data_IF_835017590074
#
_entry.id   IF_835017590074
#
_cell.length_a   1.000
_cell.length_b   1.000
_cell.length_c   1.000
_cell.angle_alpha   90.00
_cell.angle_beta   90.00
_cell.angle_gamma   90.00
#
_symmetry.space_group_name_H-M   'P 1'
#
loop_
_entity.id
_entity.type
_entity.pdbx_description
1 polymer ?
#
# COMPACT_ATOMS: atom_id res chain seq x y z
N UNK A 1 -59.13 18.05 49.15
CA UNK A 1 -59.74 18.77 48.30
C UNK A 1 -59.64 18.47 46.93
N UNK A 2 -60.37 17.65 45.56
CA UNK A 2 -60.60 17.37 44.76
C UNK A 2 -59.31 16.52 44.01
N UNK A 3 -59.62 15.42 43.70
CA UNK A 3 -60.39 14.31 43.61
C UNK A 3 -60.78 14.87 41.45
N UNK A 4 -60.18 13.66 41.02
CA UNK A 4 -61.24 13.30 39.65
C UNK A 4 -60.01 12.82 38.88
N UNK A 5 -59.70 11.15 38.67
CA UNK A 5 -60.68 10.04 37.76
C UNK A 5 -60.73 10.23 36.18
N UNK A 6 -60.11 9.33 35.27
CA UNK A 6 -61.03 8.69 34.23
C UNK A 6 -59.46 7.76 34.02
N UNK A 7 -59.44 6.81 33.25
CA UNK A 7 -60.29 5.57 33.32
C UNK A 7 -60.90 5.51 31.84
N UNK A 8 -60.50 3.93 30.87
CA UNK A 8 -60.89 3.39 30.06
C UNK A 8 -61.27 3.88 28.89
N UNK A 9 -61.06 3.31 27.97
CA UNK A 9 -61.71 2.28 27.07
C UNK A 9 -60.98 1.97 26.17
N UNK A 10 -60.90 0.18 25.72
CA UNK A 10 -60.66 -0.68 24.74
C UNK A 10 -61.53 -1.09 23.49
N UNK A 11 -61.24 -0.58 22.46
CA UNK A 11 -62.45 -1.02 21.18
C UNK A 11 -60.76 -1.59 20.12
N UNK A 12 -61.56 -2.91 19.93
CA UNK A 12 -60.79 -3.95 18.85
C UNK A 12 -61.61 -4.02 17.97
N UNK A 13 -61.50 -3.45 16.27
CA UNK A 13 -61.90 -4.44 14.96
C UNK A 13 -60.63 -4.61 14.41
N UNK A 14 -60.26 -5.79 13.48
CA UNK A 14 -61.13 -6.39 12.91
C UNK A 14 -60.39 -6.42 11.40
N UNK A 15 -59.01 -7.06 11.06
CA UNK A 15 -58.67 -7.03 9.51
C UNK A 15 -58.35 -8.49 9.08
N UNK A 16 -58.84 -9.80 9.06
CA UNK A 16 -58.50 -10.73 8.89
C UNK A 16 -58.41 -11.36 6.59
N UNK A 17 -57.55 -11.04 6.88
CA UNK A 17 -57.25 -11.67 5.20
C UNK A 17 -57.00 -13.27 5.81
N UNK A 18 -57.65 -14.26 4.88
CA UNK A 18 -56.72 -15.29 5.05
C UNK A 18 -56.37 -16.05 3.66
N UNK A 19 -55.46 -16.64 3.52
CA UNK A 19 -55.15 -17.65 2.35
C UNK A 19 -53.39 -17.77 2.02
N UNK A 20 -53.19 -18.89 1.99
CA UNK A 20 -53.26 -20.85 2.31
C UNK A 20 -52.31 -21.30 1.22
N UNK A 21 -51.33 -22.30 1.63
CA UNK A 21 -50.37 -23.39 1.14
C UNK A 21 -49.28 -22.72 1.10
N UNK A 22 -48.05 -23.24 0.89
CA UNK A 22 -47.58 -24.82 1.11
C UNK A 22 -46.56 -24.84 1.38
N UNK A 23 -45.77 -26.34 1.08
CA UNK A 23 -46.16 -27.40 1.67
C UNK A 23 -45.30 -27.91 2.86
N UNK A 24 -45.42 -29.20 3.21
CA UNK A 24 -44.45 -30.59 3.75
C UNK A 24 -42.97 -30.60 2.65
N UNK A 25 -41.87 -30.94 3.24
CA UNK A 25 -41.16 -31.44 2.43
C UNK A 25 -40.20 -32.21 2.93
N UNK A 26 -39.32 -33.24 2.39
CA UNK A 26 -39.17 -34.63 3.33
C UNK A 26 -37.63 -34.19 4.05
N UNK A 27 -37.35 -34.88 4.52
CA UNK A 27 -35.97 -34.98 5.38
C UNK A 27 -35.46 -35.93 4.16
N UNK A 28 -34.82 -35.61 3.68
CA UNK A 28 -33.98 -37.14 2.99
C UNK A 28 -32.36 -37.10 2.92
N UNK A 29 -32.15 -37.79 3.83
CA UNK A 29 -30.63 -38.28 4.33
C UNK A 29 -29.94 -38.62 2.28
N UNK A 30 -28.69 -37.58 2.50
CA UNK A 30 -27.95 -37.88 1.52
C UNK A 30 -26.95 -38.71 1.68
N UNK A 31 -26.97 -39.87 1.24
CA UNK A 31 -26.04 -41.05 1.43
C UNK A 31 -25.00 -41.00 0.05
N UNK A 32 -24.07 -40.67 0.67
CA UNK A 32 -22.68 -40.53 -0.17
C UNK A 32 -22.27 -41.25 -0.81
N UNK A 33 -22.61 -42.91 -1.16
CA UNK A 33 -22.15 -43.32 -1.44
C UNK A 33 -22.57 -44.72 -2.86
N UNK A 34 -23.61 -43.97 -3.84
CA UNK A 34 -23.73 -44.52 -4.98
C UNK A 34 -23.35 -43.93 -6.28
N UNK A 35 -22.32 -43.26 -6.24
CA UNK A 35 -21.66 -42.73 -7.45
C UNK A 35 -20.26 -43.37 -8.20
N UNK A 36 -19.35 -44.16 -7.42
CA UNK A 36 -18.58 -44.73 -7.94
C UNK A 36 -18.73 -46.36 -9.07
N UNK A 37 -19.21 -46.18 -10.12
CA UNK A 37 -19.22 -47.11 -11.06
C UNK A 37 -19.43 -46.71 -12.38
N UNK A 38 -19.17 -45.46 -12.78
CA UNK A 38 -19.13 -45.19 -14.42
C UNK A 38 -18.40 -43.82 -14.99
N UNK A 39 -17.65 -43.99 -15.73
CA UNK A 39 -16.83 -43.35 -16.14
C UNK A 39 -14.97 -43.19 -15.87
N UNK A 40 -14.66 -44.60 -15.87
CA UNK A 40 -13.15 -44.49 -16.09
C UNK A 40 -12.50 -45.20 -17.62
N UNK A 41 -12.33 -44.72 -18.44
CA UNK A 41 -11.98 -45.39 -19.42
C UNK A 41 -10.46 -45.29 -19.80
N UNK A 42 -10.64 -46.82 -19.26
CA UNK A 42 -9.10 -47.27 -19.01
C UNK A 42 -7.99 -46.77 -20.39
N UNK A 43 -7.15 -46.17 -20.27
CA UNK A 43 -6.24 -45.85 -21.02
C UNK A 43 -5.24 -47.47 -21.40
N UNK A 44 -5.40 -47.60 -22.21
CA UNK A 44 -4.69 -48.61 -23.11
C UNK A 44 -3.09 -48.58 -23.19
N UNK A 45 -2.60 -49.39 -21.95
CA UNK A 45 -1.40 -49.29 -21.48
C UNK A 45 -0.34 -50.04 -22.79
N UNK A 46 0.74 -49.34 -23.97
CA UNK A 46 1.19 -50.08 -24.73
C UNK A 46 2.39 -50.79 -24.34
N UNK A 47 2.24 -51.82 -24.80
CA UNK A 47 3.46 -53.21 -24.02
C UNK A 47 4.76 -53.06 -25.12
N UNK A 48 5.82 -51.75 -24.94
CA UNK A 48 7.35 -52.16 -24.76
C UNK A 48 7.63 -51.39 -23.84
N UNK A 49 8.38 -52.12 -22.71
CA UNK A 49 8.93 -51.44 -21.82
C UNK A 49 10.03 -52.00 -20.83
N UNK A 50 10.52 -52.90 -21.66
CA UNK A 50 11.62 -54.19 -21.31
C UNK A 50 12.52 -54.18 -22.29
N UNK A 51 13.78 -53.04 -22.45
CA UNK A 51 15.09 -53.39 -23.08
C UNK A 51 16.15 -52.54 -21.89
N UNK A 52 16.30 -53.33 -21.12
CA UNK A 52 17.49 -52.80 -20.17
C UNK A 52 19.37 -52.78 -20.37
N UNK A 53 19.23 -52.24 -21.43
CA UNK A 53 20.35 -52.45 -22.21
C UNK A 53 21.07 -50.78 -22.20
N UNK A 54 21.11 -49.70 -21.26
CA UNK A 54 21.74 -48.37 -21.08
C UNK A 54 22.92 -48.58 -19.99
N UNK A 55 23.96 -48.34 -20.50
CA UNK A 55 25.47 -47.79 -19.43
C UNK A 55 25.42 -47.44 -18.09
N UNK A 56 25.53 -47.77 -16.96
CA UNK A 56 26.06 -46.90 -15.78
C UNK A 56 26.74 -45.72 -15.76
N UNK A 57 26.77 -45.41 -16.46
CA UNK A 57 27.93 -43.91 -16.42
C UNK A 57 26.73 -42.80 -17.05
N UNK A 58 25.12 -43.29 -17.80
CA UNK A 58 24.15 -42.18 -17.89
C UNK A 58 23.73 -41.63 -16.49
N UNK A 59 23.61 -42.38 -15.28
CA UNK A 59 23.79 -41.84 -13.83
C UNK A 59 24.77 -41.00 -13.71
N UNK A 60 25.64 -40.93 -13.66
CA UNK A 60 26.25 -39.82 -13.13
C UNK A 60 26.32 -38.29 -13.96
N UNK A 61 25.97 -38.41 -15.42
CA UNK A 61 25.64 -37.34 -16.18
C UNK A 61 24.16 -37.01 -15.73
N UNK A 62 23.48 -38.07 -15.48
CA UNK A 62 22.16 -37.36 -14.69
C UNK A 62 22.17 -36.92 -13.51
N UNK A 63 22.76 -37.15 -12.77
CA UNK A 63 23.16 -36.52 -11.33
C UNK A 63 23.61 -35.08 -11.40
N UNK A 64 24.40 -35.10 -12.49
CA UNK A 64 25.02 -33.81 -12.47
C UNK A 64 24.38 -32.79 -13.15
N UNK A 65 23.81 -33.36 -13.92
CA UNK A 65 22.63 -32.91 -14.41
C UNK A 65 20.91 -32.11 -13.79
N UNK A 66 20.89 -32.80 -12.74
CA UNK A 66 19.98 -33.03 -11.31
C UNK A 66 20.90 -31.94 -10.61
N UNK A 67 22.33 -31.80 -10.34
CA UNK A 67 22.72 -30.86 -9.61
C UNK A 67 22.42 -29.47 -10.38
N UNK A 68 22.59 -29.40 -11.56
CA UNK A 68 22.99 -28.07 -12.43
C UNK A 68 20.97 -27.39 -12.75
N UNK A 69 20.07 -28.75 -12.85
CA UNK A 69 18.75 -28.15 -12.83
C UNK A 69 18.29 -28.11 -11.38
N UNK A 70 19.08 -28.27 -9.75
CA UNK A 70 18.29 -27.70 -9.02
C UNK A 70 18.56 -25.91 -8.76
N UNK A 71 19.62 -25.37 -9.16
CA UNK A 71 19.39 -24.32 -9.34
C UNK A 71 19.08 -22.93 -10.47
N UNK A 72 18.39 -23.85 -11.50
CA UNK A 72 17.68 -23.66 -12.33
C UNK A 72 15.82 -23.88 -12.53
N UNK A 73 16.15 -25.17 -12.01
CA UNK A 73 14.23 -25.76 -11.14
C UNK A 73 13.42 -24.38 -10.13
N UNK A 74 13.87 -23.65 -9.45
CA UNK A 74 13.58 -22.59 -8.72
C UNK A 74 13.13 -20.95 -9.66
N UNK A 75 13.48 -21.44 -10.49
CA UNK A 75 13.15 -20.19 -12.15
C UNK A 75 12.52 -20.72 -12.96
N UNK A 76 12.12 -21.91 -13.00
CA UNK A 76 11.12 -22.41 -14.01
C UNK A 76 9.77 -23.12 -13.80
N UNK A 77 9.69 -23.76 -12.72
CA UNK A 77 8.36 -24.34 -11.92
C UNK A 77 7.24 -23.84 -11.87
N UNK A 78 7.37 -22.54 -11.69
CA UNK A 78 6.35 -21.94 -11.14
C UNK A 78 5.54 -21.07 -12.23
N UNK A 79 5.93 -21.32 -13.74
CA UNK A 79 5.59 -20.60 -14.90
C UNK A 79 4.68 -21.00 -16.09
N UNK A 80 4.12 -22.61 -15.77
CA UNK A 80 4.13 -23.33 -17.13
C UNK A 80 2.35 -22.95 -17.00
N UNK A 81 1.55 -23.03 -16.41
CA UNK A 81 0.21 -23.25 -16.47
C UNK A 81 -0.64 -22.07 -15.76
N UNK A 82 0.06 -21.22 -15.22
CA UNK A 82 -1.19 -19.48 -14.51
C UNK A 82 -0.52 -18.86 -15.96
N UNK A 83 -1.66 -17.60 -16.25
CA UNK A 83 -0.96 -16.81 -17.26
C UNK A 83 -1.26 -15.86 -15.81
N UNK A 84 0.42 -15.74 -15.83
CA UNK A 84 0.89 -14.48 -15.86
C UNK A 84 1.25 -13.50 -16.07
N UNK A 85 1.12 -12.34 -16.24
CA UNK A 85 0.98 -11.26 -17.32
C UNK A 85 2.69 -10.75 -17.40
N UNK A 86 3.57 -10.59 -18.28
CA UNK A 86 4.46 -10.53 -18.17
C UNK A 86 5.00 -8.82 -19.48
N UNK A 87 5.30 -8.10 -18.70
CA UNK A 87 5.67 -7.35 -19.25
C UNK A 87 7.33 -6.77 -19.26
N UNK A 88 8.46 -6.04 -20.45
CA UNK A 88 9.64 -6.28 -19.92
C UNK A 88 9.96 -4.70 -19.71
N UNK A 89 11.32 -4.87 -18.95
CA UNK A 89 11.37 -3.37 -18.55
C UNK A 89 11.08 -2.63 -17.15
N UNK A 90 10.39 -3.70 -16.47
CA UNK A 90 9.44 -3.12 -15.26
C UNK A 90 10.32 -2.83 -14.07
N UNK A 91 10.19 -1.19 -13.88
CA UNK A 91 11.14 -0.90 -12.87
C UNK A 91 10.04 0.69 -12.40
N UNK A 92 10.42 0.57 -10.61
CA UNK A 92 9.42 1.35 -10.28
C UNK A 92 10.42 2.75 -9.96
N UNK A 93 9.95 3.74 -10.10
CA UNK A 93 10.57 5.07 -9.94
C UNK A 93 9.87 6.52 -9.35
N UNK A 94 10.50 7.64 -9.17
CA UNK A 94 10.11 8.35 -8.45
C UNK A 94 10.56 9.61 -8.64
N UNK A 95 10.10 11.15 -8.34
CA UNK A 95 10.86 12.43 -8.63
C UNK A 95 10.30 13.06 -7.71
N UNK A 96 10.36 12.25 -6.23
CA UNK A 96 10.13 12.89 -4.76
C UNK A 96 8.79 12.86 -4.63
N UNK A 97 8.10 13.88 -5.33
CA UNK A 97 6.80 14.05 -5.26
C UNK A 97 5.46 13.14 -5.89
N UNK A 98 6.18 12.19 -7.14
CA UNK A 98 5.22 11.18 -7.44
C UNK A 98 6.13 9.84 -7.76
N UNK A 99 5.29 8.95 -7.36
CA UNK A 99 5.89 7.80 -7.97
C UNK A 99 5.37 6.72 -9.06
N UNK A 100 5.84 6.27 -9.56
CA UNK A 100 5.34 5.23 -11.19
C UNK A 100 6.08 4.46 -11.70
N UNK A 101 5.10 2.95 -11.70
CA UNK A 101 5.50 1.99 -12.39
C UNK A 101 6.03 2.36 -14.32
N UNK A 102 7.56 2.16 -14.80
CA UNK A 102 7.61 2.38 -15.82
C UNK A 102 7.76 0.57 -16.44
N UNK A 103 7.13 0.80 -17.42
CA UNK A 103 7.10 -0.56 -18.49
C UNK A 103 7.83 0.26 -19.84
N UNK A 104 8.90 -1.26 -19.96
CA UNK A 104 9.30 -1.21 -21.75
C UNK A 104 8.15 -1.37 -22.69
N UNK A 105 7.65 -0.19 -22.74
CA UNK A 105 6.56 -0.70 -24.22
C UNK A 105 5.55 0.63 -24.77
N UNK A 106 6.32 0.79 -26.09
CA UNK A 106 4.84 2.17 -26.67
C UNK A 106 3.92 1.84 -26.76
N UNK A 107 3.73 0.53 -26.40
CA UNK A 107 1.93 -0.36 -26.65
C UNK A 107 0.98 0.08 -25.57
N UNK A 108 0.49 1.50 -25.49
CA UNK A 108 -0.04 1.87 -24.45
C UNK A 108 -1.31 1.28 -24.15
N UNK A 109 -2.22 0.59 -25.49
CA UNK A 109 -3.38 0.23 -25.68
C UNK A 109 -3.23 -1.07 -24.88
N UNK A 110 -2.13 -1.88 -24.83
CA UNK A 110 -1.53 -3.21 -24.09
C UNK A 110 -1.33 -3.03 -22.78
N UNK A 111 -0.73 -1.64 -22.23
CA UNK A 111 -0.58 -1.16 -20.94
C UNK A 111 -2.22 -0.72 -19.81
N UNK A 112 -2.90 0.05 -21.01
CA UNK A 112 -3.81 -0.03 -20.02
C UNK A 112 -5.31 -1.38 -19.82
N UNK A 113 -4.99 -2.28 -20.89
CA UNK A 113 -6.09 -3.41 -20.63
C UNK A 113 -5.12 -4.37 -19.97
N UNK A 114 -4.25 -4.08 -19.52
CA UNK A 114 -2.72 -4.81 -18.37
C UNK A 114 -3.58 -4.13 -16.78
N UNK A 115 -3.60 -2.74 -16.85
CA UNK A 115 -3.83 -2.07 -15.86
C UNK A 115 -5.27 -2.47 -15.35
N UNK A 116 -6.57 -2.63 -16.25
CA UNK A 116 -7.72 -2.69 -16.24
C UNK A 116 -7.84 -4.08 -15.06
N UNK A 117 -7.11 -5.21 -15.85
CA UNK A 117 -6.87 -6.36 -15.29
C UNK A 117 -5.99 -6.51 -14.22
N UNK A 118 -5.30 -5.77 -13.34
CA UNK A 118 -4.84 -5.36 -12.14
C UNK A 118 -5.73 -4.97 -11.62
N UNK A 119 -6.51 -4.08 -11.84
CA UNK A 119 -7.36 -3.57 -10.78
C UNK A 119 -8.20 -4.05 -10.53
N UNK A 120 -9.15 -5.34 -11.61
CA UNK A 120 -10.32 -6.38 -11.26
C UNK A 120 -9.62 -7.22 -10.85
N UNK A 121 -8.51 -7.67 -10.54
CA UNK A 121 -7.83 -9.10 -9.55
C UNK A 121 -7.79 -8.69 -8.52
N UNK A 122 -7.66 -7.03 -8.10
CA UNK A 122 -7.52 -6.66 -7.05
C UNK A 122 -9.10 -6.41 -6.37
N UNK A 123 -10.47 -6.37 -6.70
CA UNK A 123 -11.41 -6.28 -6.76
C UNK A 123 -11.75 -4.51 -7.08
N UNK A 124 -11.17 -4.10 -7.39
CA UNK A 124 -11.76 -2.75 -7.97
C UNK A 124 -12.42 -2.97 -9.50
N UNK A 125 -13.81 -1.99 -9.21
CA UNK A 125 -14.43 -1.79 -10.39
C UNK A 125 -14.34 -0.94 -10.61
N UNK A 126 -14.27 -0.22 -12.70
CA UNK A 126 -13.58 0.32 -13.26
C UNK A 126 -14.81 1.21 -13.27
N UNK A 127 -14.99 2.76 -12.67
CA UNK A 127 -16.05 3.86 -13.01
C UNK A 127 -15.93 4.82 -14.03
N UNK A 128 -14.69 4.89 -14.38
CA UNK A 128 -14.31 5.77 -15.59
C UNK A 128 -13.36 5.42 -16.43
N UNK A 129 -13.59 5.28 -17.85
CA UNK A 129 -12.35 5.50 -18.35
C UNK A 129 -11.94 6.27 -19.98
N UNK A 130 -10.84 7.37 -19.84
CA UNK A 130 -10.63 8.49 -20.47
C UNK A 130 -9.10 8.22 -20.93
N UNK A 131 -9.17 7.26 -21.90
CA UNK A 131 -8.61 7.27 -23.22
C UNK A 131 -7.89 8.18 -23.66
N UNK A 132 -8.37 8.97 -23.79
CA UNK A 132 -8.18 10.44 -24.06
C UNK A 132 -7.14 10.71 -23.60
N UNK A 133 -7.31 11.19 -22.62
CA UNK A 133 -6.08 12.06 -21.25
C UNK A 133 -5.75 10.93 -20.66
N UNK A 134 -5.51 9.48 -21.05
CA UNK A 134 -4.63 8.43 -19.85
C UNK A 134 -5.27 8.53 -18.62
N UNK A 135 -5.95 8.31 -18.16
CA UNK A 135 -7.34 8.26 -17.06
C UNK A 135 -7.90 7.42 -16.73
N UNK A 136 -8.14 6.29 -15.94
CA UNK A 136 -9.09 5.40 -15.37
C UNK A 136 -8.91 5.53 -13.77
N UNK A 137 -10.41 5.21 -13.60
CA UNK A 137 -10.82 5.71 -11.76
C UNK A 137 -11.62 4.58 -11.80
N UNK A 138 -11.53 4.12 -10.58
CA UNK A 138 -12.20 2.96 -9.73
C UNK A 138 -13.42 3.58 -9.19
N UNK A 139 -14.02 2.38 -9.00
CA UNK A 139 -15.44 2.65 -7.66
C UNK A 139 -14.77 2.60 -6.24
N UNK A 140 -15.45 3.21 -5.33
CA UNK A 140 -15.08 3.02 -4.41
C UNK A 140 -15.52 1.37 -3.70
N UNK A 141 -14.35 0.85 -3.33
CA UNK A 141 -14.62 -0.47 -2.76
C UNK A 141 -14.44 -0.79 -1.46
N UNK A 142 -15.07 -1.45 -0.74
CA UNK A 142 -14.90 -1.48 0.77
C UNK A 142 -13.81 -2.24 1.39
N UNK A 143 -13.05 -2.24 2.28
CA UNK A 143 -12.20 -2.71 2.46
C UNK A 143 -12.70 -3.82 3.36
N UNK A 144 -12.03 -4.97 3.46
CA UNK A 144 -12.75 -6.35 3.90
C UNK A 144 -12.27 -7.19 4.64
N UNK A 145 -11.18 -6.64 4.92
CA UNK A 145 -10.03 -7.45 5.79
C UNK A 145 -10.01 -6.59 7.36
N UNK A 146 -10.12 -7.80 8.40
CA UNK A 146 -9.53 -8.08 9.63
C UNK A 146 -8.08 -8.85 8.99
N UNK A 147 -6.95 -7.77 9.48
CA UNK A 147 -5.67 -8.37 9.08
C UNK A 147 -5.23 -9.36 10.72
N UNK A 148 -4.94 -10.36 10.57
CA UNK A 148 -4.60 -11.53 11.65
C UNK A 148 -3.07 -11.82 11.77
N UNK A 149 -2.70 -10.80 12.81
CA UNK A 149 -1.46 -10.87 13.31
C UNK A 149 -0.54 -11.85 13.42
N UNK A 150 -1.18 -12.83 13.70
CA UNK A 150 -0.44 -14.34 14.77
C UNK A 150 0.02 -15.14 13.76
N UNK A 151 -0.39 -14.66 12.17
CA UNK A 151 0.20 -16.11 11.48
C UNK A 151 0.70 -15.72 9.98
N UNK A 152 1.45 -14.53 9.96
CA UNK A 152 2.06 -13.62 8.38
C UNK A 152 3.69 -13.82 8.56
N UNK A 153 4.03 -13.75 7.33
CA UNK A 153 5.47 -13.74 6.84
C UNK A 153 6.21 -12.50 7.25
N UNK A 154 7.38 -12.01 7.19
CA UNK A 154 8.12 -11.14 7.42
C UNK A 154 7.37 -9.98 5.78
N UNK A 155 7.40 -10.39 4.61
CA UNK A 155 6.73 -9.78 3.42
C UNK A 155 5.43 -9.55 3.67
N UNK A 156 4.69 -10.24 4.37
CA UNK A 156 3.24 -9.93 4.46
C UNK A 156 2.82 -9.28 5.72
N UNK A 157 3.84 -9.36 6.42
CA UNK A 157 3.71 -8.22 7.52
C UNK A 157 3.82 -7.13 7.47
N UNK A 158 4.71 -7.03 6.60
CA UNK A 158 5.82 -5.27 5.64
C UNK A 158 4.51 -4.86 4.61
N UNK A 159 3.60 -5.76 3.75
CA UNK A 159 2.45 -5.13 2.90
C UNK A 159 1.31 -4.95 3.68
N UNK A 160 1.39 -5.69 5.33
CA UNK A 160 0.02 -5.57 5.75
C UNK A 160 0.22 -3.85 7.34
N UNK A 161 1.46 -4.06 7.63
CA UNK A 161 1.88 -3.36 8.52
C UNK A 161 0.90 -1.66 8.87
N UNK A 162 0.40 -1.14 7.61
CA UNK A 162 -0.50 0.05 7.23
C UNK A 162 -1.76 0.12 6.95
N UNK A 163 -2.47 -1.14 7.28
CA UNK A 163 -4.02 -0.88 7.47
C UNK A 163 -4.25 -1.31 9.03
N UNK A 164 -4.90 -0.17 9.34
CA UNK A 164 -5.57 -0.87 10.57
C UNK A 164 -6.34 -1.86 10.80
N UNK A 165 -6.45 -2.58 12.03
CA UNK A 165 -6.60 -4.34 12.27
C UNK A 165 -7.89 -3.99 11.76
N UNK A 166 -8.97 -3.35 12.42
CA UNK A 166 -10.44 -3.22 12.07
C UNK A 166 -10.80 -1.82 11.16
N UNK A 167 -11.35 -2.35 9.82
CA UNK A 167 -11.43 -1.71 8.90
C UNK A 167 -13.12 -1.84 8.24
N UNK A 168 -13.41 -1.14 9.33
CA UNK A 168 -15.18 -1.28 9.01
C UNK A 168 -15.13 0.39 8.78
N UNK A 169 -16.47 0.76 8.02
CA UNK A 169 -16.71 2.11 7.41
C UNK A 169 -15.75 2.49 6.37
N UNK A 170 -14.27 1.68 5.64
CA UNK A 170 -13.08 2.40 5.04
C UNK A 170 -13.65 2.11 3.90
N UNK A 171 -13.16 2.81 2.78
CA UNK A 171 -14.10 2.44 1.49
C UNK A 171 -12.50 3.17 0.87
N UNK A 172 -11.91 2.30 -0.48
CA UNK A 172 -10.63 2.56 -1.10
C UNK A 172 -10.97 2.69 -2.49
N UNK A 173 -10.48 4.02 -3.25
CA UNK A 173 -10.88 4.47 -4.29
C UNK A 173 -9.08 4.51 -5.31
N UNK A 174 -9.05 4.27 -6.40
CA UNK A 174 -7.93 4.36 -7.31
C UNK A 174 -8.28 5.78 -8.35
N UNK A 175 -7.62 6.66 -9.01
CA UNK A 175 -7.28 7.24 -9.75
C UNK A 175 -5.99 6.50 -10.66
N UNK A 176 -5.87 5.67 -11.89
CA UNK A 176 -4.60 5.73 -12.32
C UNK A 176 -4.29 6.95 -13.23
N UNK A 177 -3.28 7.35 -13.69
CA UNK A 177 -2.62 8.05 -14.89
C UNK A 177 -1.74 7.05 -15.92
N UNK A 178 -2.21 6.73 -17.04
CA UNK A 178 -0.96 6.61 -17.97
C UNK A 178 -0.69 7.06 -19.13
N UNK A 179 0.97 7.33 -18.79
CA UNK A 179 1.51 8.45 -20.13
C UNK A 179 2.53 7.81 -20.49
N UNK A 180 2.58 7.68 -21.76
CA UNK A 180 3.22 7.13 -23.10
C UNK A 180 4.54 7.85 -23.54
N UNK A 181 5.95 7.37 -23.57
CA UNK A 181 6.82 8.13 -23.64
C UNK A 181 7.40 7.73 -25.10
N UNK A 182 6.98 7.71 -26.27
CA UNK A 182 6.90 7.08 -27.59
C UNK A 182 8.24 7.32 -28.03
N UNK A 183 9.22 8.29 -27.64
CA UNK A 183 10.51 8.51 -27.82
C UNK A 183 11.48 7.25 -27.15
N UNK A 184 11.20 7.40 -25.49
CA UNK A 184 11.31 6.37 -25.10
C UNK A 184 11.38 4.75 -24.88
N UNK A 185 10.49 4.62 -25.80
CA UNK A 185 10.10 3.34 -25.87
C UNK A 185 9.25 2.65 -24.61
N UNK A 186 8.37 3.60 -23.69
CA UNK A 186 8.57 3.29 -22.22
C UNK A 186 7.09 4.09 -22.07
N UNK A 187 6.23 3.23 -21.24
CA UNK A 187 4.62 3.90 -20.34
C UNK A 187 4.63 3.84 -19.34
N UNK A 188 4.29 4.57 -18.54
CA UNK A 188 4.58 5.01 -17.02
C UNK A 188 3.06 5.22 -16.62
N UNK A 189 2.82 4.17 -15.46
CA UNK A 189 1.71 4.15 -14.72
C UNK A 189 1.66 4.74 -13.38
N UNK A 190 0.98 5.98 -12.64
CA UNK A 190 0.90 6.27 -11.53
C UNK A 190 -0.40 6.02 -11.17
N UNK A 191 -0.04 5.57 -10.02
CA UNK A 191 -1.43 4.98 -9.01
C UNK A 191 -1.65 6.75 -8.05
N UNK A 192 -2.55 6.95 -7.96
CA UNK A 192 -3.61 7.78 -6.67
C UNK A 192 -4.38 7.47 -5.89
N UNK A 193 -4.25 7.46 -4.98
CA UNK A 193 -5.14 6.78 -3.74
C UNK A 193 -5.94 7.94 -2.84
N UNK A 194 -7.31 7.20 -3.16
CA UNK A 194 -8.24 8.25 -1.89
C UNK A 194 -9.25 7.31 -0.94
N UNK A 195 -9.03 7.81 0.35
CA UNK A 195 -9.83 7.18 1.25
C UNK A 195 -10.86 7.95 1.97
N UNK A 196 -12.10 7.15 1.88
CA UNK A 196 -13.07 7.91 1.91
C UNK A 196 -13.86 6.55 3.57
N UNK A 197 -13.83 7.53 4.76
CA UNK A 197 -14.14 6.87 6.13
C UNK A 197 -15.53 7.16 6.49
N UNK A 198 -16.12 6.65 7.46
CA UNK A 198 -17.33 6.89 8.21
C UNK A 198 -16.92 6.53 9.27
N UNK A 199 -16.53 7.44 10.48
CA UNK A 199 -16.57 7.09 11.06
C UNK A 199 -17.20 6.53 12.59
N UNK A 200 -18.89 6.24 12.63
CA UNK A 200 -19.58 6.14 13.15
C UNK A 200 -20.07 4.70 12.62
N UNK A 201 -19.88 3.57 13.25
CA UNK A 201 -20.29 2.18 12.96
C UNK A 201 -21.12 1.21 14.34
N UNK A 202 -21.06 2.20 15.33
CA UNK A 202 -21.40 1.49 16.72
C UNK A 202 -22.67 2.52 17.18
N UNK A 203 -22.74 4.16 16.63
CA UNK A 203 -23.63 4.57 17.90
C UNK A 203 -25.12 5.24 16.42
N UNK A 204 -26.15 5.27 16.90
CA UNK A 204 -27.24 4.62 16.62
C UNK A 204 -27.65 6.07 15.20
N UNK A 205 -27.23 5.72 14.41
CA UNK A 205 -28.27 6.62 13.41
C UNK A 205 -29.12 7.86 13.51
N UNK A 206 -28.08 9.20 13.89
CA UNK A 206 -28.60 10.26 13.65
C UNK A 206 -28.09 11.30 12.40
N UNK A 207 -29.34 12.25 11.48
CA UNK A 207 -29.24 12.31 10.46
C UNK A 207 -28.26 13.37 9.43
N UNK A 208 -27.18 13.56 9.39
CA UNK A 208 -26.41 14.15 8.67
C UNK A 208 -25.18 14.67 8.81
N UNK A 209 -24.70 14.44 8.97
CA UNK A 209 -22.87 14.71 9.20
C UNK A 209 -21.57 13.77 8.89
N UNK A 210 -20.80 12.97 8.44
CA UNK A 210 -20.40 13.60 7.51
C UNK A 210 -18.97 12.67 7.00
N UNK A 211 -19.48 12.29 5.74
CA UNK A 211 -18.20 11.84 4.56
C UNK A 211 -16.68 12.41 4.74
N UNK A 212 -15.78 11.74 5.56
CA UNK A 212 -14.77 12.81 5.27
C UNK A 212 -13.44 11.87 4.19
N UNK A 213 -13.12 12.95 3.26
CA UNK A 213 -11.79 12.39 2.85
C UNK A 213 -10.41 12.85 3.37
N UNK A 214 -10.08 11.65 3.70
CA UNK A 214 -8.70 11.72 4.50
C UNK A 214 -7.50 12.07 3.64
N UNK A 215 -6.28 12.82 4.43
CA UNK A 215 -5.33 12.88 3.79
C UNK A 215 -4.54 11.71 3.03
N UNK A 216 -3.66 12.54 1.88
CA UNK A 216 -2.77 11.44 0.93
C UNK A 216 -2.11 10.70 1.62
N UNK A 217 -1.97 9.64 1.27
CA UNK A 217 -1.15 7.88 2.14
C UNK A 217 -0.29 7.32 1.22
N UNK A 218 0.98 8.28 1.05
CA UNK A 218 1.77 7.18 0.24
C UNK A 218 2.33 5.86 0.23
N UNK A 219 2.04 5.71 1.47
CA UNK A 219 2.00 3.83 1.37
C UNK A 219 1.33 3.05 1.31
N UNK A 220 -0.01 4.10 0.42
CA UNK A 220 -1.30 2.91 0.05
C UNK A 220 -0.55 3.15 -1.75
N UNK A 221 0.25 4.20 -2.47
CA UNK A 221 -0.15 3.83 -3.35
C UNK A 221 1.71 3.22 -3.62
N UNK A 222 2.83 3.47 -2.90
CA UNK A 222 3.69 2.14 -2.78
C UNK A 222 3.44 0.84 -3.01
N UNK A 223 2.21 -0.01 -2.19
CA UNK A 223 1.72 -1.32 -2.53
C UNK A 223 1.26 -1.11 -3.61
N UNK A 224 0.02 -0.23 -4.08
CA UNK A 224 -0.36 -0.43 -5.61
C UNK A 224 0.99 -0.58 -6.76
N UNK A 225 1.82 -0.07 -6.15
CA UNK A 225 3.52 0.00 -7.51
C UNK A 225 3.96 -1.49 -7.46
N UNK A 226 4.04 -1.73 -5.97
CA UNK A 226 4.33 -2.94 -5.64
C UNK A 226 3.37 -4.58 -6.67
N UNK A 227 2.58 -4.45 -5.33
CA UNK A 227 1.01 -5.35 -6.23
C UNK A 227 0.91 -5.13 -7.68
N UNK A 228 1.05 -4.25 -8.52
CA UNK A 228 0.92 -3.77 -10.10
C UNK A 228 2.22 -4.77 -10.81
N UNK A 229 3.92 -4.05 -10.33
CA UNK A 229 4.60 -4.65 -10.88
C UNK A 229 4.67 -6.43 -10.50
N UNK A 230 4.21 -7.22 -9.37
CA UNK A 230 4.41 -8.27 -9.26
C UNK A 230 3.37 -8.71 -10.38
N UNK A 231 2.72 -8.33 -10.49
CA UNK A 231 1.24 -9.02 -11.38
C UNK A 231 1.66 -8.23 -12.99
N UNK A 232 2.61 -7.51 -13.49
CA UNK A 232 3.02 -7.60 -14.57
C UNK A 232 4.40 -8.68 -14.93
N UNK A 233 4.41 -9.46 -14.16
CA UNK A 233 5.59 -10.00 -14.13
C UNK A 233 7.48 -10.18 -12.93
N UNK A 234 7.26 -9.29 -12.89
CA UNK A 234 8.27 -9.22 -11.20
C UNK A 234 8.34 -10.09 -10.37
N UNK A 235 9.13 -10.70 -9.78
CA UNK A 235 9.54 -11.04 -8.46
C UNK A 235 9.37 -10.04 -7.36
N UNK A 236 8.70 -10.59 -6.16
CA UNK A 236 7.93 -9.63 -4.57
C UNK A 236 9.30 -9.21 -4.46
N UNK A 237 11.01 -9.85 -5.12
CA UNK A 237 11.70 -9.49 -4.00
C UNK A 237 12.34 -8.56 -5.04
N UNK A 238 12.52 -8.26 -6.23
CA UNK A 238 12.40 -7.14 -6.67
C UNK A 238 11.91 -5.63 -6.78
N UNK A 239 10.23 -6.15 -6.60
CA UNK A 239 9.61 -5.13 -6.54
C UNK A 239 9.86 -4.40 -5.21
N UNK A 240 10.03 -5.18 -3.88
CA UNK A 240 10.14 -4.89 -2.88
C UNK A 240 11.48 -3.81 -2.46
N UNK A 241 12.20 -4.43 -3.21
CA UNK A 241 13.40 -3.98 -3.13
C UNK A 241 13.46 -2.18 -4.15
N UNK A 242 13.31 -2.44 -5.14
CA UNK A 242 13.06 -1.16 -5.33
C UNK A 242 12.21 0.38 -5.06
N UNK A 243 11.49 -0.14 -4.61
CA UNK A 243 10.32 0.27 -3.33
C UNK A 243 11.11 0.80 -2.46
N UNK A 244 12.24 -0.06 -1.39
CA UNK A 244 12.61 0.83 -0.66
C UNK A 244 14.03 1.94 -1.22
N UNK A 245 14.77 1.40 -2.50
CA UNK A 245 15.22 2.28 -3.01
C UNK A 245 14.67 3.77 -3.92
N UNK A 246 13.44 3.79 -3.54
CA UNK A 246 12.82 4.59 -3.68
C UNK A 246 12.32 5.54 -2.76
N UNK A 247 11.93 4.89 -1.13
CA UNK A 247 11.97 5.07 -0.13
C UNK A 247 12.69 6.27 0.63
N UNK A 248 14.11 5.80 0.34
CA UNK A 248 15.00 5.97 0.99
C UNK A 248 16.40 6.51 -0.02
N UNK A 249 16.87 7.76 0.31
CA UNK A 249 18.12 7.62 0.38
C UNK A 249 18.74 8.58 1.96
N UNK A 250 18.08 8.73 3.29
CA UNK A 250 19.08 8.75 4.45
C UNK A 250 20.30 8.58 4.31
N UNK A 251 21.23 9.76 4.60
CA UNK A 251 22.58 9.52 4.38
C UNK A 251 22.98 9.65 5.61
N UNK A 252 22.76 8.25 6.73
CA UNK A 252 24.22 8.43 7.66
C UNK A 252 25.32 8.93 7.14
N UNK A 253 26.01 10.13 7.48
CA UNK A 253 27.79 10.61 7.54
C UNK A 253 27.56 9.35 8.16
N UNK A 254 29.51 8.94 8.01
CA UNK A 254 30.30 8.04 8.91
C UNK A 254 30.58 8.92 10.17
N UNK A 255 29.95 8.47 11.67
CA UNK A 255 30.15 8.81 13.06
C UNK A 255 29.08 8.51 14.01
N UNK A 256 27.99 7.75 13.48
CA UNK A 256 26.86 7.30 14.50
C UNK A 256 25.74 7.98 15.09
N UNK A 257 25.64 9.74 14.25
CA UNK A 257 24.29 10.07 14.58
C UNK A 257 23.43 10.72 13.36
N UNK A 258 22.16 10.67 13.35
CA UNK A 258 21.34 11.33 12.05
C UNK A 258 21.61 12.20 12.11
N UNK A 259 21.84 13.14 10.89
CA UNK A 259 22.11 14.55 10.47
C UNK A 259 21.28 15.19 9.46
N UNK A 260 20.78 14.50 8.35
CA UNK A 260 20.07 14.94 7.27
C UNK A 260 19.58 13.86 6.75
N UNK A 261 18.24 14.39 5.54
CA UNK A 261 17.76 13.44 4.74
C UNK A 261 18.44 13.90 3.03
N UNK A 262 18.86 12.73 2.10
CA UNK A 262 18.88 12.83 0.98
C UNK A 262 18.09 12.96 0.13
N UNK A 263 17.90 14.04 -0.61
CA UNK A 263 16.80 13.78 -1.51
C UNK A 263 17.03 13.77 -2.86
N UNK A 264 16.74 12.87 -4.26
CA UNK A 264 17.86 12.26 -5.59
C UNK A 264 16.56 13.69 -6.41
N UNK A 265 16.46 14.86 -5.90
CA UNK A 265 16.10 15.25 -7.30
C UNK A 265 16.95 16.80 -7.36
N UNK A 266 16.83 17.91 -8.58
CA UNK A 266 17.11 18.77 -8.26
C UNK A 266 16.67 20.27 -7.40
N UNK A 267 17.57 20.60 -6.64
CA UNK A 267 17.54 21.82 -5.66
C UNK A 267 16.07 22.58 -6.08
N UNK A 268 15.28 22.79 -6.87
CA UNK A 268 14.37 23.42 -7.30
C UNK A 268 12.94 22.30 -7.10
N UNK A 269 13.27 20.89 -7.80
CA UNK A 269 12.45 19.88 -7.64
C UNK A 269 12.02 19.46 -5.85
N UNK A 270 13.05 19.54 -5.40
CA UNK A 270 13.12 18.94 -3.86
C UNK A 270 12.64 20.55 -2.94
N UNK A 271 12.99 21.52 -3.50
CA UNK A 271 12.25 22.84 -2.71
C UNK A 271 10.72 22.81 -2.65
N UNK A 272 10.38 22.52 -4.26
CA UNK A 272 8.71 22.25 -4.14
C UNK A 272 8.04 21.25 -3.62
N UNK A 273 9.00 20.15 -3.56
CA UNK A 273 8.77 18.93 -2.51
C UNK A 273 8.38 19.79 -1.21
N UNK A 274 9.55 20.18 -0.40
CA UNK A 274 9.43 20.44 1.03
C UNK A 274 8.27 21.31 1.06
N UNK A 275 7.93 21.98 0.21
CA UNK A 275 6.90 23.37 0.09
C UNK A 275 5.88 22.67 0.45
N UNK A 276 4.94 21.63 -0.41
CA UNK A 276 4.31 20.50 -0.52
C UNK A 276 3.92 19.87 0.83
N UNK A 277 4.97 18.90 1.11
CA UNK A 277 5.42 18.31 2.09
C UNK A 277 4.78 19.19 3.60
N UNK A 278 5.17 20.35 3.74
CA UNK A 278 5.07 21.03 4.88
C UNK A 278 3.39 21.04 5.11
N UNK A 279 3.13 21.28 4.13
CA UNK A 279 1.53 22.07 3.81
C UNK A 279 0.49 20.62 3.98
N UNK A 280 0.98 19.42 3.03
CA UNK A 280 0.48 18.37 3.39
C UNK A 280 0.68 17.60 4.92
N UNK A 281 1.65 17.98 5.93
CA UNK A 281 1.23 17.68 7.06
C UNK A 281 0.80 18.48 7.93
N UNK A 282 -0.23 19.46 7.62
CA UNK A 282 -0.73 20.32 8.62
C UNK A 282 0.76 21.22 9.22
N UNK A 283 1.41 21.43 8.87
CA UNK A 283 2.58 22.53 9.74
C UNK A 283 2.25 24.05 8.89
N UNK A 284 2.34 25.07 10.32
CA UNK A 284 2.14 26.40 9.42
C UNK A 284 3.43 26.63 8.89
N UNK A 285 3.72 27.56 7.96
CA UNK A 285 4.61 28.39 7.81
C UNK A 285 5.10 29.16 8.01
N UNK A 286 5.99 29.79 8.92
CA UNK A 286 6.06 30.96 9.85
C UNK A 286 6.82 32.34 8.41
N UNK A 287 7.85 31.98 7.88
CA UNK A 287 8.98 32.13 6.70
C UNK A 287 9.39 31.91 5.50
N UNK A 288 9.34 32.06 4.61
CA UNK A 288 10.04 31.38 3.70
C UNK A 288 11.49 32.27 2.96
N UNK A 289 12.31 31.59 2.75
CA UNK A 289 13.70 32.58 2.04
C UNK A 289 14.13 31.65 0.54
N UNK A 290 13.29 31.78 -0.48
CA UNK A 290 12.98 31.02 -1.62
C UNK A 290 14.94 31.24 -2.34
N UNK A 291 15.40 32.43 -1.94
CA UNK A 291 16.69 32.72 -2.41
C UNK A 291 17.84 31.86 -1.84
N UNK A 292 17.80 31.55 -0.32
CA UNK A 292 18.29 30.36 0.15
C UNK A 292 18.04 29.06 0.75
N UNK A 293 16.95 28.55 -0.01
CA UNK A 293 15.93 27.35 -0.20
C UNK A 293 15.56 27.49 1.20
N UNK A 294 15.36 28.10 2.23
CA UNK A 294 15.10 28.04 3.62
C UNK A 294 13.95 28.49 4.09
N UNK A 295 13.12 27.38 5.28
CA UNK A 295 11.85 27.85 5.37
C UNK A 295 11.87 27.52 6.71
N UNK A 296 10.93 28.39 7.58
CA UNK A 296 10.72 28.22 9.28
C UNK A 296 9.15 27.66 9.30
N UNK A 297 9.07 26.64 9.98
CA UNK A 297 7.99 26.51 10.51
C UNK A 297 7.35 26.11 11.71
N UNK A 298 6.35 26.18 11.83
CA UNK A 298 6.21 26.23 13.68
C UNK A 298 5.77 24.70 13.61
N UNK A 299 6.06 23.94 14.55
CA UNK A 299 6.25 22.64 15.02
C UNK A 299 4.50 22.36 15.94
N UNK A 300 3.69 21.95 15.28
CA UNK A 300 2.12 21.89 16.12
C UNK A 300 2.60 21.38 17.37
N UNK A 301 1.41 22.06 18.21
CA UNK A 301 1.71 21.40 19.66
C UNK A 301 1.80 20.00 20.34
N UNK A 302 1.01 19.22 19.50
CA UNK A 302 0.66 17.81 19.74
C UNK A 302 2.06 17.26 19.54
N UNK A 303 3.23 17.66 18.92
CA UNK A 303 4.21 16.86 18.35
C UNK A 303 5.39 17.55 19.02
N UNK A 304 4.74 19.13 19.88
CA UNK A 304 6.12 19.91 20.62
C UNK A 304 5.84 18.87 21.70
N UNK A 305 5.20 18.37 22.57
CA UNK A 305 4.98 17.42 23.93
C UNK A 305 3.82 16.02 22.99
N UNK A 306 4.74 14.91 23.18
CA UNK A 306 4.05 13.13 23.00
C UNK A 306 4.87 13.17 24.39
N UNK A 307 4.09 12.99 25.27
CA UNK A 307 4.63 11.80 26.05
C UNK A 307 4.48 10.21 25.71
N UNK A 308 5.80 10.05 25.58
CA UNK A 308 6.28 9.00 24.72
C UNK A 308 5.16 7.42 24.81
N UNK A 309 4.54 6.84 24.84
CA UNK A 309 3.12 5.41 24.94
C UNK A 309 4.20 4.47 25.87
N UNK A 310 5.73 4.30 25.10
CA UNK A 310 6.44 3.31 25.17
C UNK A 310 7.31 3.41 26.90
N UNK A 311 7.10 4.89 27.01
CA UNK A 311 7.13 5.24 28.80
C UNK A 311 6.45 4.29 30.01
N UNK A 312 5.52 3.39 29.43
CA UNK A 312 5.04 2.77 30.51
C UNK A 312 5.56 1.18 30.69
N UNK A 313 6.65 0.82 29.76
CA UNK A 313 7.29 -0.54 30.26
C UNK A 313 8.75 -0.07 30.61
N UNK A 314 8.98 0.61 30.72
CA UNK A 314 10.75 1.06 31.33
C UNK A 314 11.03 1.87 32.71
N UNK A 315 10.72 1.37 33.58
CA UNK A 315 10.37 2.02 34.63
C UNK A 315 11.82 2.82 35.29
N UNK A 316 12.57 1.96 34.94
CA UNK A 316 14.32 2.25 35.09
C UNK A 316 15.13 3.36 34.20
N UNK A 317 14.16 3.78 33.19
CA UNK A 317 15.32 5.17 32.71
C UNK A 317 14.18 6.24 33.16
N UNK A 318 14.96 7.19 32.99
CA UNK A 318 14.46 8.84 32.76
C UNK A 318 13.72 9.22 31.35
N UNK A 319 12.32 10.21 32.13
CA UNK A 319 11.57 10.38 30.94
C UNK A 319 12.54 11.41 30.16
N UNK A 320 13.15 11.39 29.41
CA UNK A 320 13.76 12.37 28.19
C UNK A 320 12.44 12.10 27.23
N UNK A 321 11.63 13.54 27.45
CA UNK A 321 10.89 14.32 26.88
C UNK A 321 11.23 14.61 25.81
N UNK A 322 11.15 14.56 24.71
CA UNK A 322 11.55 14.83 23.50
C UNK A 322 10.78 16.75 23.50
N UNK A 323 10.95 17.32 23.97
CA UNK A 323 10.69 18.49 23.73
C UNK A 323 11.41 19.22 22.35
N UNK A 324 10.48 19.60 21.72
CA UNK A 324 10.53 20.22 19.89
C UNK A 324 10.23 21.91 20.34
N UNK A 325 11.36 22.71 20.09
CA UNK A 325 11.07 24.25 19.68
C UNK A 325 9.53 24.13 18.77
N UNK A 326 9.04 25.24 19.23
CA UNK A 326 8.25 26.26 18.88
C UNK A 326 7.77 26.13 17.30
N UNK A 327 9.31 26.38 16.40
CA UNK A 327 9.52 26.50 15.14
C UNK A 327 10.69 25.73 14.99
N UNK A 328 10.72 25.60 13.45
CA UNK A 328 12.41 25.03 13.49
C UNK A 328 12.56 25.37 11.81
N UNK A 329 13.78 25.04 11.61
CA UNK A 329 14.56 25.71 10.50
C UNK A 329 14.94 24.60 9.35
N UNK A 330 13.69 24.75 8.03
CA UNK A 330 14.12 22.94 7.10
C UNK A 330 14.94 24.19 5.93
N UNK A 331 16.10 23.43 5.84
CA UNK A 331 17.23 23.98 4.07
C UNK A 331 17.21 22.95 3.66
N UNK A 332 17.42 23.52 2.56
CA UNK A 332 18.07 22.85 1.15
C UNK A 332 19.53 23.12 0.60
N UNK A 333 20.49 22.28 0.44
CA UNK A 333 21.39 22.74 -0.42
C UNK A 333 21.91 21.53 -1.34
N UNK A 334 22.54 21.92 -2.72
CA UNK A 334 23.31 20.86 -3.25
C UNK A 334 23.86 20.14 -2.37
N UNK A 335 23.98 18.68 -3.30
CA UNK A 335 24.90 18.27 -3.12
C UNK A 335 26.32 18.17 -3.79
N UNK A 336 27.52 18.43 -3.25
CA UNK A 336 28.84 19.06 -4.08
C UNK A 336 29.23 17.84 -5.29
N UNK A 337 28.94 16.57 -4.99
CA UNK A 337 29.54 15.58 -6.15
C UNK A 337 28.17 15.38 -7.00
N UNK A 338 26.99 15.39 -6.53
CA UNK A 338 25.99 14.76 -7.48
C UNK A 338 24.84 15.48 -7.44
N UNK A 339 24.71 16.38 -9.00
CA UNK A 339 23.79 17.02 -9.30
C UNK A 339 22.33 17.14 -8.96
N UNK A 340 22.09 15.89 -9.57
CA UNK A 340 20.71 15.10 -8.78
C UNK A 340 20.56 15.02 -7.76
N UNK A 341 21.24 15.22 -6.48
CA UNK A 341 21.08 15.19 -5.26
C UNK A 341 20.88 16.34 -4.43
N UNK A 342 19.94 16.45 -3.68
CA UNK A 342 19.74 18.00 -2.76
C UNK A 342 19.70 17.30 -1.10
N UNK A 343 20.68 17.83 -0.01
CA UNK A 343 20.69 17.28 1.22
C UNK A 343 19.38 18.53 1.53
N UNK A 344 18.78 17.94 2.63
CA UNK A 344 17.84 18.48 3.60
C UNK A 344 17.97 18.77 4.87
N UNK A 345 18.59 19.39 5.69
CA UNK A 345 18.45 19.40 7.66
C UNK A 345 17.70 20.33 7.75
N UNK A 346 17.69 19.94 9.18
CA UNK A 346 16.55 20.28 10.15
C UNK A 346 17.29 21.00 11.22
N UNK A 347 17.00 22.21 11.89
CA UNK A 347 17.90 23.00 12.60
C UNK A 347 17.06 24.08 13.57
N UNK A 348 17.24 23.49 15.27
CA UNK A 348 16.63 24.71 15.75
C UNK A 348 17.04 26.15 15.83
N UNK A 349 16.02 27.69 16.12
CA UNK A 349 16.40 28.68 15.83
C UNK A 349 17.62 28.78 16.28
N UNK A 350 18.32 30.20 15.67
CA UNK A 350 19.02 31.10 16.09
C UNK A 350 19.17 31.52 17.57
N UNK A 351 19.77 31.08 18.46
CA UNK A 351 20.22 30.77 19.76
C UNK A 351 19.17 30.25 21.05
N UNK A 352 18.41 28.77 20.00
CA UNK A 352 18.23 27.54 20.94
C UNK A 352 18.66 27.25 20.61
N UNK A 353 18.74 25.55 21.54
CA UNK A 353 19.45 24.38 21.62
C UNK A 353 19.73 23.76 20.08
N UNK A 354 20.82 23.18 20.24
CA UNK A 354 20.80 22.48 18.39
C UNK A 354 20.28 21.47 18.83
N UNK A 355 18.88 20.77 17.73
CA UNK A 355 18.23 19.13 17.71
C UNK A 355 19.35 17.91 17.95
N UNK A 356 19.01 17.45 18.94
CA UNK A 356 19.50 16.18 18.68
C UNK A 356 18.98 14.94 17.58
N UNK A 357 19.61 13.80 17.03
CA UNK A 357 19.98 13.14 16.11
C UNK A 357 18.39 12.49 15.91
N UNK A 358 17.54 12.38 17.29
CA UNK A 358 16.24 11.43 17.81
C UNK A 358 15.41 12.25 17.09
N UNK A 359 15.54 14.24 17.83
CA UNK A 359 14.35 15.10 17.20
C UNK A 359 14.25 15.61 16.09
N UNK A 360 15.90 15.79 15.40
CA UNK A 360 15.69 15.59 13.92
C UNK A 360 15.07 14.70 13.08
N UNK A 361 14.87 13.49 13.33
CA UNK A 361 14.59 11.48 13.00
C UNK A 361 13.32 11.99 13.22
N UNK A 362 12.50 12.53 14.24
CA UNK A 362 10.91 12.94 14.92
C UNK A 362 10.13 13.39 14.40
N UNK A 363 10.73 15.10 13.87
CA UNK A 363 10.90 15.83 12.85
C UNK A 363 10.15 15.52 11.69
N UNK A 364 11.42 14.46 11.19
CA UNK A 364 11.36 14.27 9.57
C UNK A 364 9.99 13.56 9.33
N UNK A 365 9.71 12.29 10.51
CA UNK A 365 8.74 11.16 10.37
C UNK A 365 7.45 12.32 10.95
N UNK A 366 7.06 12.92 11.47
CA UNK A 366 5.83 13.49 10.90
C UNK A 366 5.99 14.66 10.52
N UNK A 367 6.63 15.26 9.58
CA UNK A 367 6.53 15.30 7.77
C UNK A 367 6.12 14.60 6.95
N UNK A 368 5.98 13.30 7.44
CA UNK A 368 6.03 12.27 6.23
C UNK A 368 7.02 12.14 5.81
N UNK A 369 8.19 12.82 6.10
CA UNK A 369 9.51 12.49 5.24
C UNK A 369 10.24 11.59 5.47
N UNK A 370 9.98 10.65 6.49
CA UNK A 370 10.52 9.50 6.67
C UNK A 370 9.48 8.23 7.67
N UNK A 371 9.80 7.16 6.68
CA UNK A 371 8.73 5.98 7.56
C UNK A 371 9.25 5.80 9.05
N UNK A 372 8.00 5.38 9.97
CA UNK A 372 8.20 4.87 11.17
C UNK A 372 8.95 3.81 11.28
#
# INVERSE_FOLDING_TARGET
MHLSKKIIFISASFGMLSLTGCSIFDRSENNYRDSETEVVKALEMPPNLFNPSKSKNDLSMAIAQLEQDQDSLADQDSEKHIPTFKSDGLSIKSNLSERWLEIESDNSEQVWQNVKRFLHSFGFTIAEERKDIGFLKTEYLKRSELVPMNDVGLVTKLLNSWRPELADGVFDKFVVRIETDVNAGMTRVYFSHHLLYSPDVNEALDQGDRWKIKPYRPEMEAEALYQSMVFFGSSSEKALAQLKVTETKIELVDGEEFGHLVLRASLEKSWSYLQATVYRADWSIKEVRADRYTLWVNVPENIQQQDSFLSSLAFWRSSDKQNLPSTVTLSLRMDEEQSEKTILTVEAPEGETPLSSEQRRYIFENLGLLAQ
#
